data_IF_221839588122
#
_entry.id   IF_221839588122
#
_cell.length_a   1.000
_cell.length_b   1.000
_cell.length_c   1.000
_cell.angle_alpha   90.00
_cell.angle_beta   90.00
_cell.angle_gamma   90.00
#
_symmetry.space_group_name_H-M   'P 1'
#
loop_
_entity.id
_entity.type
_entity.pdbx_description
1 polymer ?
#
# COMPACT_ATOMS: atom_id res chain seq x y z
N UNK A 1 5.37 0.90 -8.47
CA UNK A 1 5.84 -0.07 -7.92
C UNK A 1 6.31 -1.00 -8.36
N UNK A 2 7.06 -1.77 -7.78
CA UNK A 2 7.20 -3.38 -8.53
C UNK A 2 6.95 -4.29 -7.23
N UNK A 3 6.26 -5.53 -7.96
CA UNK A 3 6.02 -6.38 -6.87
C UNK A 3 7.29 -7.15 -6.10
N UNK A 4 6.98 -7.23 -4.53
CA UNK A 4 8.34 -8.09 -3.60
C UNK A 4 8.57 -8.98 -3.94
N UNK A 5 7.80 -9.82 -4.50
CA UNK A 5 7.54 -11.53 -4.77
C UNK A 5 8.16 -12.12 -6.07
N UNK A 6 8.05 -10.61 -6.97
CA UNK A 6 8.12 -10.92 -8.40
C UNK A 6 8.51 -9.80 -9.09
N UNK A 7 9.60 -9.34 -8.86
CA UNK A 7 10.31 -8.67 -9.33
C UNK A 7 10.26 -8.17 -10.43
N UNK A 8 9.99 -9.08 -11.83
CA UNK A 8 9.61 -9.00 -13.05
C UNK A 8 8.32 -8.11 -13.49
N UNK A 9 7.46 -7.90 -12.54
CA UNK A 9 5.89 -7.53 -12.64
C UNK A 9 5.79 -6.56 -12.07
N UNK A 10 4.73 -5.40 -12.40
CA UNK A 10 4.70 -4.35 -11.73
C UNK A 10 3.31 -4.34 -11.09
N UNK A 11 3.44 -3.74 -10.22
CA UNK A 11 1.51 -3.66 -9.54
C UNK A 11 0.70 -3.00 -10.94
N UNK A 12 1.21 -2.46 -11.64
CA UNK A 12 -0.24 -1.94 -12.39
C UNK A 12 -0.20 -3.66 -13.95
N UNK A 13 0.99 -4.19 -14.22
CA UNK A 13 0.83 -5.26 -14.75
C UNK A 13 -0.31 -6.66 -13.90
N UNK A 14 -0.03 -6.36 -12.49
CA UNK A 14 -1.41 -7.08 -11.57
C UNK A 14 -2.18 -6.43 -11.83
N UNK A 15 -2.40 -5.54 -11.87
CA UNK A 15 -3.68 -4.30 -11.62
C UNK A 15 -4.56 -4.80 -10.11
N UNK A 16 -3.09 -4.81 -9.73
CA UNK A 16 -3.24 -4.52 -8.09
C UNK A 16 -3.89 -3.20 -7.60
N UNK A 17 -3.40 -2.33 -8.71
CA UNK A 17 -3.74 -0.86 -8.07
C UNK A 17 -4.35 -0.40 -9.52
N UNK A 18 -5.79 0.45 -9.54
CA UNK A 18 -6.05 0.98 -10.85
C UNK A 18 -6.12 2.57 -10.31
N UNK A 19 -6.14 3.53 -11.54
CA UNK A 19 -6.33 5.56 -11.13
C UNK A 19 -7.96 5.51 -10.35
N UNK A 20 -8.86 4.52 -10.41
CA UNK A 20 -9.96 5.04 -10.20
C UNK A 20 -9.88 4.12 -8.75
N UNK A 21 -9.27 3.71 -8.38
CA UNK A 21 -8.95 2.93 -7.02
C UNK A 21 -8.66 3.74 -6.54
N UNK A 22 -8.23 5.37 -6.49
CA UNK A 22 -7.17 6.34 -5.70
C UNK A 22 -8.04 7.40 -5.62
N UNK A 23 -8.38 7.48 -4.27
CA UNK A 23 -8.81 9.22 -4.10
C UNK A 23 -8.20 10.37 -3.31
N UNK A 24 -8.60 11.49 -3.90
CA UNK A 24 -7.46 12.48 -3.43
C UNK A 24 -8.11 13.58 -3.12
N UNK A 25 -8.20 14.06 -1.85
CA UNK A 25 -8.51 15.44 -1.58
C UNK A 25 -7.86 16.47 -0.86
N UNK A 26 -7.54 17.79 -1.99
CA UNK A 26 -6.69 18.30 -1.60
C UNK A 26 -6.87 19.11 -0.20
N UNK A 27 -8.62 19.91 -0.10
CA UNK A 27 -9.37 20.37 0.85
C UNK A 27 -9.02 19.74 1.99
N UNK A 28 -8.88 18.68 2.15
CA UNK A 28 -8.84 18.04 3.33
C UNK A 28 -7.76 17.50 3.79
N UNK A 29 -6.31 17.41 2.52
CA UNK A 29 -5.16 16.88 2.71
C UNK A 29 -4.79 15.50 3.51
N UNK A 30 -6.59 14.48 2.62
CA UNK A 30 -6.38 13.69 2.60
C UNK A 30 -5.94 12.44 0.88
N UNK A 31 -5.26 11.56 1.47
CA UNK A 31 -5.15 10.57 0.06
C UNK A 31 -5.50 9.01 0.06
N UNK A 32 -6.95 8.32 -0.35
CA UNK A 32 -7.05 7.06 0.08
C UNK A 32 -6.05 6.58 -1.24
N UNK A 33 -5.99 5.14 -1.13
CA UNK A 33 -5.47 4.28 -1.96
C UNK A 33 -6.42 2.86 -1.93
N UNK A 34 -7.36 2.55 -2.51
CA UNK A 34 -7.86 1.13 -2.33
C UNK A 34 -7.11 0.06 -3.56
N UNK A 35 -6.25 -1.13 -3.03
CA UNK A 35 -5.92 -2.28 -3.51
C UNK A 35 -6.67 -3.20 -3.64
N UNK A 36 -6.79 -3.89 -4.89
CA UNK A 36 -7.10 -4.95 -5.39
C UNK A 36 -6.41 -5.87 -5.57
N UNK A 37 -6.34 -7.28 -4.67
CA UNK A 37 -5.26 -8.08 -4.95
C UNK A 37 -5.70 -9.22 -5.23
N UNK A 38 -5.38 -9.00 -7.22
CA UNK A 38 -5.41 -10.09 -8.62
C UNK A 38 -5.50 -11.47 -7.91
N UNK A 39 -5.06 -12.10 -7.22
CA UNK A 39 -4.57 -13.67 -6.23
C UNK A 39 -4.99 -13.86 -5.51
N UNK A 40 -6.23 -15.18 -4.43
CA UNK A 40 -6.71 -14.89 -4.01
C UNK A 40 -6.10 -15.39 -2.66
N UNK A 41 -4.53 -15.74 -3.53
CA UNK A 41 -2.93 -16.29 -1.97
C UNK A 41 -2.05 -15.60 -2.40
N UNK A 42 -2.17 -14.17 -2.61
CA UNK A 42 -0.94 -13.06 -2.73
C UNK A 42 -0.11 -13.24 -1.29
N UNK A 43 0.82 -13.25 -1.01
CA UNK A 43 1.71 -13.50 0.29
C UNK A 43 1.46 -12.49 0.97
N UNK A 44 1.76 -11.34 0.19
CA UNK A 44 1.90 -10.23 0.87
C UNK A 44 1.22 -9.00 0.56
N UNK A 45 -0.35 -8.83 0.55
CA UNK A 45 -0.93 -7.55 0.14
C UNK A 45 -0.26 -6.31 0.94
N UNK A 46 -0.21 -6.99 2.14
CA UNK A 46 0.18 -6.19 3.48
C UNK A 46 1.40 -5.21 2.40
N UNK A 47 2.80 -5.81 2.24
CA UNK A 47 4.22 -5.39 1.62
C UNK A 47 3.81 -4.03 0.67
N UNK A 48 2.69 -4.54 -0.25
CA UNK A 48 2.23 -4.10 -1.26
C UNK A 48 1.72 -2.56 -0.62
N UNK A 49 0.98 -2.51 0.11
CA UNK A 49 0.31 -1.71 1.10
C UNK A 49 1.83 -0.69 1.54
N UNK A 50 2.38 -0.86 2.05
CA UNK A 50 3.45 -0.36 2.93
C UNK A 50 4.23 0.24 1.99
N UNK A 51 4.44 -0.34 0.57
CA UNK A 51 5.40 0.07 -0.11
C UNK A 51 4.96 1.45 -1.35
N UNK A 52 3.45 1.32 -1.06
CA UNK A 52 2.63 3.04 -1.78
C UNK A 52 2.68 3.98 -0.36
N UNK A 53 2.32 3.26 0.45
CA UNK A 53 2.27 4.21 1.89
C UNK A 53 3.67 4.80 1.59
N UNK A 54 5.23 4.44 2.19
CA UNK A 54 6.14 4.40 1.63
C UNK A 54 6.55 5.82 0.38
N UNK A 55 5.80 4.99 -0.15
CA UNK A 55 6.38 6.19 -2.04
C UNK A 55 5.67 7.33 -1.91
N UNK A 56 4.14 7.24 -1.31
CA UNK A 56 3.33 8.68 -1.11
C UNK A 56 3.64 9.50 -0.16
N UNK A 57 3.83 9.19 0.92
CA UNK A 57 5.05 9.67 2.30
C UNK A 57 5.99 10.64 1.63
N UNK A 58 6.80 10.03 0.65
CA UNK A 58 8.29 9.96 -0.11
C UNK A 58 7.48 11.15 -1.04
N UNK A 59 6.57 11.44 -1.58
CA UNK A 59 6.52 11.95 -2.49
C UNK A 59 4.86 13.00 -2.74
N UNK A 60 4.25 12.70 -1.53
CA UNK A 60 3.14 14.17 -1.29
C UNK A 60 3.42 14.91 -0.03
N UNK A 61 3.27 16.43 -0.28
CA UNK A 61 3.84 16.98 1.01
C UNK A 61 3.29 16.47 2.19
N UNK A 62 3.69 16.52 3.45
CA UNK A 62 3.83 15.77 5.05
C UNK A 62 2.17 16.34 5.17
N UNK A 63 1.48 17.48 5.16
CA UNK A 63 0.12 18.18 5.26
C UNK A 63 -0.74 16.78 5.05
N UNK A 64 -0.34 16.19 3.89
CA UNK A 64 -1.32 14.93 3.37
C UNK A 64 -1.42 13.64 4.54
N UNK A 65 -2.66 13.30 4.81
CA UNK A 65 -2.95 12.05 5.51
C UNK A 65 -2.84 10.89 4.33
N UNK A 66 -2.32 10.07 4.28
CA UNK A 66 -2.37 8.56 3.74
C UNK A 66 -2.85 7.74 4.21
N UNK A 67 -4.34 7.20 3.70
CA UNK A 67 -4.84 5.53 4.03
C UNK A 67 -4.82 4.60 2.73
N UNK A 68 -4.47 3.82 3.29
CA UNK A 68 -3.81 2.41 2.36
C UNK A 68 -4.58 1.31 2.56
N UNK A 69 -5.70 0.82 1.96
CA UNK A 69 -6.65 0.03 1.99
C UNK A 69 -6.89 -1.32 1.36
N UNK A 70 -7.58 -2.49 1.46
CA UNK A 70 -7.78 -3.38 0.67
C UNK A 70 -8.94 -3.65 0.28
N UNK A 71 -9.18 -3.37 -0.82
CA UNK A 71 -11.14 -3.79 -1.57
C UNK A 71 -11.64 -4.51 -0.63
N UNK A 72 -12.77 -4.41 -0.03
CA UNK A 72 -13.77 -5.24 0.69
C UNK A 72 -13.88 -6.70 -0.46
N UNK A 73 -13.55 -7.83 0.23
CA UNK A 73 -14.63 -9.30 -0.45
C UNK A 73 -13.15 -9.32 -1.62
N UNK A 74 -12.14 -9.05 -1.61
CA UNK A 74 -10.78 -8.95 -2.53
C UNK A 74 -9.47 -10.04 -1.65
N UNK A 75 -9.86 -10.06 -0.61
CA UNK A 75 -8.75 -11.04 0.24
C UNK A 75 -9.67 -11.79 1.47
N UNK A 76 -8.77 -13.32 1.68
CA UNK A 76 -9.58 -13.85 3.15
C UNK A 76 -8.63 -13.18 4.17
N UNK A 77 -8.40 -12.45 4.12
CA UNK A 77 -7.34 -11.80 5.70
C UNK A 77 -7.17 -10.51 5.30
N UNK A 78 -8.36 -9.78 4.36
CA UNK A 78 -8.64 -8.04 4.01
C UNK A 78 -8.63 -7.36 5.45
N UNK A 79 -8.98 -8.19 6.61
CA UNK A 79 -9.43 -7.33 7.90
C UNK A 79 -8.26 -6.89 8.38
N UNK A 80 -7.26 -7.75 8.37
CA UNK A 80 -5.94 -8.00 9.41
C UNK A 80 -5.27 -7.02 8.85
N UNK A 81 -4.93 -7.04 7.66
CA UNK A 81 -3.97 -6.40 6.83
C UNK A 81 -4.91 -4.76 6.35
N UNK A 82 -5.59 -4.61 6.48
CA UNK A 82 -6.13 -3.02 6.59
C UNK A 82 -5.96 -2.59 8.12
N UNK A 83 -6.38 -3.48 9.29
CA UNK A 83 -5.74 -3.45 10.98
C UNK A 83 -3.99 -3.40 10.72
N UNK A 84 -3.20 -3.84 9.65
CA UNK A 84 -1.80 -3.39 10.19
C UNK A 84 -1.54 -2.35 9.26
N UNK A 85 -2.21 -1.66 7.99
CA UNK A 85 -2.05 -0.84 7.31
C UNK A 85 -2.88 0.46 7.87
N UNK A 86 -3.39 0.17 8.85
CA UNK A 86 -4.35 1.36 9.75
C UNK A 86 -3.32 1.73 10.54
N UNK A 87 -2.63 1.37 11.37
CA UNK A 87 -1.53 0.91 12.50
C UNK A 87 -0.44 2.19 11.80
N UNK A 88 -0.46 3.21 11.99
CA UNK A 88 0.74 4.39 11.66
C UNK A 88 1.98 4.06 12.12
N UNK A 89 1.73 3.35 13.52
CA UNK A 89 3.29 2.91 14.16
C UNK A 89 3.63 1.83 14.09
N UNK A 90 2.84 0.97 13.88
CA UNK A 90 3.62 -0.60 13.09
C UNK A 90 4.11 0.18 11.68
N UNK A 91 3.39 0.67 11.08
CA UNK A 91 3.79 1.33 9.46
C UNK A 91 5.57 1.84 9.63
N UNK A 92 5.15 3.26 10.07
CA UNK A 92 6.66 3.74 10.67
C UNK A 92 7.51 2.73 11.00
N UNK A 93 7.58 1.71 12.30
CA UNK A 93 8.55 0.75 12.43
C UNK A 93 8.86 -0.22 11.11
N UNK A 94 7.86 -0.35 10.50
CA UNK A 94 8.15 -1.30 9.63
C UNK A 94 8.89 -0.18 8.27
N UNK A 95 8.81 0.53 8.28
CA UNK A 95 9.42 1.69 7.35
C UNK A 95 11.24 1.69 7.70
N UNK A 96 11.65 2.01 9.42
CA UNK A 96 13.07 1.92 9.22
C UNK A 96 13.64 0.45 9.64
N UNK A 97 12.64 -0.84 9.39
CA UNK A 97 13.12 -1.90 9.68
C UNK A 97 14.29 -2.03 8.12
N UNK A 98 15.50 -2.41 8.22
CA UNK A 98 16.77 -2.62 6.84
C UNK A 98 16.06 -3.61 6.09
N UNK A 99 15.07 -4.20 6.41
CA UNK A 99 14.49 -5.13 5.07
C UNK A 99 13.86 -4.49 4.32
N UNK A 100 12.86 -3.47 4.44
CA UNK A 100 12.09 -2.38 3.78
C UNK A 100 13.30 -1.72 2.80
N UNK A 101 13.70 -0.86 4.06
CA UNK A 101 14.74 -0.10 3.51
C UNK A 101 15.56 0.04 2.31
N UNK A 102 16.13 -1.44 2.45
CA UNK A 102 17.00 -2.16 1.53
C UNK A 102 15.77 -2.58 -0.09
N UNK A 103 14.63 -2.77 0.36
CA UNK A 103 13.34 -3.12 -0.79
C UNK A 103 13.32 -1.89 -1.23
N UNK A 104 13.38 -0.26 -0.87
CA UNK A 104 12.77 0.80 -1.03
C UNK A 104 14.09 1.36 -1.99
N UNK A 105 15.52 0.83 -1.84
CA UNK A 105 16.77 1.51 -2.19
C UNK A 105 17.07 0.83 -3.70
#
# INVERSE_FOLDING_TARGET
IKDPEHSELTLEDLRVITKESVEVDDAKSYVRVTLTPTLPHCHVPHLIGLCIYAKLLKSLPTRFKVDVRVAPGSHATEAAVNKQLGDKERIAAALESPYFVDLFN
#
